data_IF_662762043925
#
_entry.id   IF_662762043925
#
_cell.length_a   1.000
_cell.length_b   1.000
_cell.length_c   1.000
_cell.angle_alpha   90.00
_cell.angle_beta   90.00
_cell.angle_gamma   90.00
#
_symmetry.space_group_name_H-M   'P 1'
#
loop_
_entity.id
_entity.type
_entity.pdbx_description
1 polymer ?
#
# COMPACT_ATOMS: atom_id res chain seq x y z
N UNK A 1 31.95 -28.57 -18.22
CA UNK A 1 30.82 -28.37 -18.66
C UNK A 1 29.91 -27.33 -18.21
N UNK A 2 29.77 -27.62 -16.30
CA UNK A 2 29.05 -26.71 -14.97
C UNK A 2 29.27 -25.27 -15.83
N UNK A 3 30.32 -24.85 -16.18
CA UNK A 3 30.78 -23.26 -15.96
C UNK A 3 29.92 -23.27 -17.15
N UNK A 4 30.36 -23.74 -18.28
CA UNK A 4 29.15 -23.07 -19.61
C UNK A 4 27.97 -23.15 -19.24
N UNK A 5 27.47 -24.06 -18.30
CA UNK A 5 26.05 -23.78 -18.21
C UNK A 5 25.58 -22.63 -17.55
N UNK A 6 26.31 -22.07 -16.14
CA UNK A 6 26.15 -20.83 -15.38
C UNK A 6 26.22 -19.45 -16.31
N UNK A 7 27.54 -20.17 -17.16
CA UNK A 7 27.71 -18.87 -18.05
C UNK A 7 26.49 -18.37 -19.23
N UNK A 8 26.45 -19.53 -19.67
CA UNK A 8 24.85 -19.45 -20.71
C UNK A 8 23.88 -18.81 -19.93
N UNK A 9 23.25 -19.25 -18.65
CA UNK A 9 22.29 -18.72 -18.13
C UNK A 9 22.11 -17.40 -17.50
N UNK A 10 23.44 -17.16 -17.26
CA UNK A 10 24.02 -15.37 -16.58
C UNK A 10 23.90 -14.94 -18.18
N UNK A 11 23.86 -15.24 -18.73
CA UNK A 11 23.85 -14.65 -20.57
C UNK A 11 22.42 -14.48 -20.52
N UNK A 12 21.60 -15.38 -20.26
CA UNK A 12 20.01 -15.08 -20.88
C UNK A 12 19.51 -14.32 -19.89
N UNK A 13 19.54 -13.63 -19.12
CA UNK A 13 19.51 -12.74 -17.97
C UNK A 13 20.06 -11.26 -18.40
N UNK A 14 20.65 -11.23 -19.30
CA UNK A 14 21.43 -10.21 -19.70
C UNK A 14 22.68 -9.86 -19.33
N UNK A 15 23.52 -10.86 -19.06
CA UNK A 15 24.86 -11.17 -18.61
C UNK A 15 25.32 -10.53 -17.17
N UNK A 16 23.85 -10.76 -16.44
CA UNK A 16 24.42 -10.03 -14.83
C UNK A 16 23.33 -10.68 -14.24
N UNK A 17 23.28 -11.55 -13.13
CA UNK A 17 22.07 -12.12 -12.52
C UNK A 17 22.28 -12.01 -10.64
N UNK A 18 21.06 -12.15 -10.11
CA UNK A 18 21.47 -12.34 -8.51
C UNK A 18 21.42 -13.87 -8.24
N UNK A 19 22.69 -13.94 -7.00
CA UNK A 19 23.10 -15.22 -6.67
C UNK A 19 22.00 -16.09 -6.02
N UNK A 20 21.19 -15.72 -5.76
CA UNK A 20 19.85 -16.42 -5.20
C UNK A 20 19.08 -16.97 -6.46
N UNK A 21 19.26 -16.94 -7.53
CA UNK A 21 18.08 -17.25 -8.33
C UNK A 21 18.78 -17.94 -9.64
N UNK A 22 20.15 -18.29 -9.36
CA UNK A 22 20.72 -19.06 -9.91
C UNK A 22 21.20 -20.34 -8.94
N UNK A 23 21.60 -20.14 -7.63
CA UNK A 23 22.30 -20.89 -6.52
C UNK A 23 21.18 -21.12 -5.93
N UNK A 24 20.24 -21.91 -5.69
CA UNK A 24 18.88 -22.43 -5.10
C UNK A 24 19.33 -23.11 -4.08
N UNK A 25 19.45 -24.54 -4.07
CA UNK A 25 19.92 -25.74 -3.83
C UNK A 25 21.25 -26.05 -3.18
N UNK A 26 22.21 -25.62 -3.77
CA UNK A 26 23.52 -26.15 -4.02
C UNK A 26 24.65 -24.59 -3.75
N UNK A 27 24.23 -23.39 -3.44
CA UNK A 27 25.02 -22.60 -2.97
C UNK A 27 26.34 -22.44 -2.72
N UNK A 28 26.86 -23.10 -1.59
CA UNK A 28 28.31 -23.12 -1.42
C UNK A 28 29.17 -24.02 -2.60
N UNK A 29 28.51 -25.02 -3.52
CA UNK A 29 28.69 -25.95 -3.84
C UNK A 29 29.15 -24.64 -5.49
N UNK A 30 27.93 -23.92 -5.90
CA UNK A 30 28.12 -23.20 -7.08
C UNK A 30 28.86 -22.05 -6.71
N UNK A 31 29.23 -21.38 -5.80
CA UNK A 31 30.34 -20.45 -5.44
C UNK A 31 31.38 -20.72 -5.57
N UNK A 32 32.16 -22.22 -5.15
CA UNK A 32 33.06 -22.58 -4.93
C UNK A 32 33.26 -23.13 -6.47
N UNK A 33 32.68 -23.42 -7.31
CA UNK A 33 32.52 -23.59 -8.65
C UNK A 33 32.89 -22.50 -9.35
N UNK A 34 32.43 -21.16 -9.02
CA UNK A 34 32.55 -19.92 -9.82
C UNK A 34 33.94 -19.39 -9.35
N UNK A 35 34.57 -19.49 -8.12
CA UNK A 35 35.91 -19.32 -7.65
C UNK A 35 36.82 -19.61 -8.41
N UNK A 36 36.74 -21.24 -8.96
CA UNK A 36 37.79 -21.38 -9.50
C UNK A 36 37.71 -21.21 -11.71
N UNK A 37 37.09 -20.03 -11.56
CA UNK A 37 37.28 -19.75 -12.72
C UNK A 37 37.05 -17.86 -13.39
N UNK A 38 37.82 -17.57 -14.12
CA UNK A 38 37.23 -16.37 -14.20
C UNK A 38 37.11 -15.65 -15.38
N UNK A 39 36.15 -16.93 -15.70
CA UNK A 39 34.79 -16.28 -16.73
C UNK A 39 33.67 -15.99 -16.52
N UNK A 40 33.37 -15.55 -14.82
CA UNK A 40 31.73 -15.48 -14.49
C UNK A 40 32.65 -14.78 -12.64
N UNK A 41 32.31 -13.40 -12.93
CA UNK A 41 32.88 -12.49 -11.41
C UNK A 41 31.62 -12.54 -10.67
N UNK A 42 31.97 -12.97 -9.28
CA UNK A 42 31.00 -12.68 -8.38
C UNK A 42 31.39 -11.59 -7.74
N UNK A 43 30.18 -10.82 -7.36
CA UNK A 43 30.55 -9.69 -6.82
C UNK A 43 29.71 -9.70 -5.28
N UNK A 44 30.23 -10.00 -4.15
CA UNK A 44 29.98 -9.90 -2.76
C UNK A 44 28.61 -8.87 -2.56
N UNK A 45 27.63 -9.21 -1.79
CA UNK A 45 26.76 -8.51 -1.06
C UNK A 45 27.46 -7.37 -0.06
N UNK A 46 26.75 -5.96 -1.13
CA UNK A 46 26.94 -4.87 0.53
C UNK A 46 25.83 -4.50 0.71
N UNK A 47 25.83 -3.39 1.35
CA UNK A 47 24.79 -2.44 1.71
C UNK A 47 23.42 -2.52 0.61
N UNK A 48 23.67 -2.10 -0.19
CA UNK A 48 23.39 -1.22 -1.18
C UNK A 48 22.75 -2.54 -2.49
N UNK A 49 23.62 -3.84 -2.46
CA UNK A 49 23.07 -4.58 -3.45
C UNK A 49 23.28 -6.22 -3.45
N UNK A 50 22.53 -6.74 -3.57
CA UNK A 50 22.23 -8.39 -3.68
C UNK A 50 24.30 -8.86 -3.91
N UNK A 51 24.10 -10.09 -3.29
CA UNK A 51 25.22 -11.02 -3.93
C UNK A 51 24.80 -10.90 -5.78
N UNK A 52 26.33 -10.81 -6.49
CA UNK A 52 25.53 -10.91 -8.01
C UNK A 52 26.59 -11.55 -8.31
N UNK A 53 26.07 -12.80 -9.75
CA UNK A 53 26.92 -13.34 -10.89
C UNK A 53 26.65 -12.59 -12.14
N UNK A 54 28.05 -12.34 -12.67
CA UNK A 54 28.19 -11.34 -13.72
C UNK A 54 29.19 -12.05 -14.80
N UNK A 55 28.99 -11.67 -16.28
CA UNK A 55 29.80 -12.03 -16.76
C UNK A 55 31.25 -11.57 -17.53
N UNK A 56 31.11 -10.29 -17.47
CA UNK A 56 31.89 -8.82 -17.08
C UNK A 56 31.90 -7.71 -16.16
N UNK A 57 32.68 -6.90 -15.31
CA UNK A 57 32.68 -5.95 -15.09
C UNK A 57 31.79 -4.68 -15.60
N UNK A 58 32.10 -4.62 -16.81
CA UNK A 58 31.29 -3.43 -17.44
C UNK A 58 29.74 -3.84 -17.55
N UNK A 59 29.22 -5.09 -17.22
CA UNK A 59 27.67 -5.43 -17.07
C UNK A 59 27.61 -4.91 -15.73
N UNK A 60 28.37 -4.95 -14.69
CA UNK A 60 27.72 -4.64 -13.78
C UNK A 60 27.86 -3.22 -13.22
N UNK A 61 28.98 -2.73 -14.04
CA UNK A 61 28.76 -1.22 -13.96
C UNK A 61 27.92 -0.45 -14.51
N UNK A 62 27.39 -1.05 -15.60
CA UNK A 62 26.00 -0.48 -16.24
C UNK A 62 24.79 -0.66 -15.33
N UNK A 63 24.99 -2.10 -15.00
CA UNK A 63 23.71 -1.88 -13.90
C UNK A 63 23.75 -1.15 -12.97
N UNK A 64 24.56 -0.91 -12.33
CA UNK A 64 25.06 0.15 -10.98
C UNK A 64 24.52 1.69 -11.27
N UNK A 65 24.35 2.09 -12.78
CA UNK A 65 24.39 3.19 -13.27
C UNK A 65 22.87 2.88 -13.48
N UNK A 66 22.02 1.91 -14.01
CA UNK A 66 20.91 2.04 -14.22
C UNK A 66 20.33 2.05 -12.94
N UNK A 67 21.09 1.62 -12.21
CA UNK A 67 19.66 1.41 -10.63
C UNK A 67 20.03 2.60 -9.94
N UNK A 68 21.29 3.70 -10.30
CA UNK A 68 21.26 4.71 -9.53
C UNK A 68 20.64 6.00 -10.44
N UNK A 69 20.68 6.18 -11.91
CA UNK A 69 19.60 6.64 -12.58
C UNK A 69 18.42 7.07 -11.96
N UNK A 70 17.48 5.48 -11.93
CA UNK A 70 16.46 4.58 -11.41
C UNK A 70 15.88 5.23 -10.36
N UNK A 71 16.96 5.30 -9.38
CA UNK A 71 16.78 5.75 -7.65
C UNK A 71 16.66 7.62 -7.86
N UNK A 72 17.42 8.13 -8.76
CA UNK A 72 17.24 9.04 -8.85
C UNK A 72 16.00 9.77 -9.42
N UNK A 73 15.51 9.19 -10.85
CA UNK A 73 14.10 9.49 -11.34
C UNK A 73 12.92 9.32 -10.22
N UNK A 74 13.53 8.17 -9.84
CA UNK A 74 12.41 7.89 -8.15
C UNK A 74 11.78 8.53 -7.68
N UNK A 75 13.06 9.86 -6.64
CA UNK A 75 12.99 10.18 -5.51
C UNK A 75 12.74 12.20 -6.37
N UNK A 76 12.71 12.17 -7.61
CA UNK A 76 12.44 13.20 -8.37
C UNK A 76 11.09 13.13 -8.44
N UNK A 77 10.43 12.13 -8.72
CA UNK A 77 9.01 11.96 -8.73
C UNK A 77 8.33 12.06 -7.56
N UNK A 78 8.85 11.11 -6.54
CA UNK A 78 8.27 10.97 -5.26
C UNK A 78 7.03 10.02 -5.32
N UNK A 79 6.54 9.43 -5.93
CA UNK A 79 5.90 8.67 -6.47
C UNK A 79 6.22 7.20 -6.98
N UNK A 80 5.63 5.60 -6.52
CA UNK A 80 5.64 4.98 -7.34
C UNK A 80 5.83 4.94 -9.34
N UNK A 81 6.63 4.46 -9.70
CA UNK A 81 6.66 4.64 -11.19
C UNK A 81 6.05 3.03 -11.91
N UNK A 82 5.14 2.91 -12.76
CA UNK A 82 4.52 1.87 -13.59
C UNK A 82 5.31 1.20 -14.44
N UNK A 83 5.73 -0.07 -14.48
CA UNK A 83 6.64 -0.72 -15.10
C UNK A 83 5.94 -1.80 -15.87
N UNK A 84 6.48 -2.11 -17.19
CA UNK A 84 5.72 -3.28 -18.08
C UNK A 84 6.46 -4.16 -17.67
N UNK A 85 7.68 -4.34 -17.49
CA UNK A 85 9.42 -5.34 -17.38
C UNK A 85 9.77 -4.86 -16.36
N UNK A 86 10.02 -5.68 -15.37
CA UNK A 86 11.24 -5.04 -14.19
C UNK A 86 12.61 -6.03 -14.89
N UNK A 87 13.62 -4.74 -15.11
CA UNK A 87 14.86 -4.83 -15.65
C UNK A 87 15.94 -5.53 -15.17
N UNK A 88 16.74 -6.78 -15.15
CA UNK A 88 17.13 -8.04 -14.36
C UNK A 88 18.12 -6.95 -13.74
N UNK A 89 18.54 -5.82 -14.34
CA UNK A 89 19.71 -4.69 -13.86
C UNK A 89 19.07 -4.08 -12.62
N UNK A 90 17.81 -3.93 -12.44
CA UNK A 90 16.83 -3.36 -10.82
C UNK A 90 17.01 -4.78 -9.82
N UNK A 91 17.04 -5.58 -10.19
CA UNK A 91 16.81 -6.67 -8.89
C UNK A 91 17.89 -7.43 -8.56
N UNK A 92 19.22 -6.29 -8.78
CA UNK A 92 20.57 -6.62 -8.14
C UNK A 92 20.48 -5.46 -7.02
N UNK A 93 19.42 -4.69 -6.66
CA UNK A 93 19.70 -3.30 -5.84
C UNK A 93 18.51 -3.84 -4.65
N UNK A 94 18.95 -3.57 -3.35
CA UNK A 94 18.14 -3.50 -2.19
C UNK A 94 17.12 -2.32 -2.28
N UNK A 95 17.64 -1.44 -2.63
CA UNK A 95 16.94 -0.19 -2.86
C UNK A 95 15.59 -0.12 -3.59
N UNK A 96 15.25 -0.66 -4.54
CA UNK A 96 14.55 -0.54 -5.32
C UNK A 96 13.77 -1.73 -5.07
N UNK A 97 12.70 -2.08 -4.91
CA UNK A 97 11.86 -3.27 -5.11
C UNK A 97 10.44 -2.86 -6.03
N UNK A 98 9.64 -4.22 -6.18
CA UNK A 98 8.28 -4.16 -7.09
C UNK A 98 7.42 -3.85 -5.90
N UNK A 99 6.22 -3.02 -6.35
CA UNK A 99 4.93 -3.15 -5.27
C UNK A 99 4.55 -4.20 -5.29
N UNK A 100 3.48 -4.31 -4.39
CA UNK A 100 2.69 -5.63 -4.05
C UNK A 100 2.19 -6.20 -5.78
N UNK A 101 1.67 -5.28 -6.55
CA UNK A 101 0.62 -5.71 -7.65
C UNK A 101 1.57 -5.71 -8.51
N UNK A 102 3.26 -6.34 -8.57
CA UNK A 102 4.34 -6.14 -9.51
C UNK A 102 4.19 -5.10 -10.60
N UNK A 103 2.80 -3.90 -10.57
CA UNK A 103 2.99 -3.51 -11.85
C UNK A 103 3.53 -1.77 -11.85
N UNK A 104 4.52 -1.80 -10.44
CA UNK A 104 5.28 -0.09 -10.40
C UNK A 104 6.78 -0.87 -9.98
N UNK A 105 7.54 0.14 -9.92
CA UNK A 105 8.69 0.01 -8.85
C UNK A 105 8.55 1.34 -8.09
N UNK A 106 9.41 1.01 -6.86
CA UNK A 106 9.30 2.18 -5.99
C UNK A 106 10.74 2.08 -4.89
N UNK A 107 11.52 2.69 -4.48
CA UNK A 107 12.12 2.55 -3.31
C UNK A 107 11.30 1.91 -2.03
N UNK A 108 12.63 1.18 -1.64
CA UNK A 108 12.35 0.29 -0.24
C UNK A 108 11.85 0.69 1.14
N UNK A 109 12.24 2.06 1.05
CA UNK A 109 11.91 2.73 2.10
C UNK A 109 10.56 3.12 1.99
N UNK A 110 9.98 3.60 0.79
CA UNK A 110 8.77 3.66 0.32
C UNK A 110 7.63 2.66 1.58
N UNK A 111 6.49 3.48 1.89
CA UNK A 111 5.33 2.52 2.87
C UNK A 111 4.59 1.52 2.04
N UNK A 112 4.11 2.53 0.63
CA UNK A 112 3.63 2.08 -0.90
C UNK A 112 4.10 0.42 -1.20
N UNK A 113 5.32 0.78 -1.22
CA UNK A 113 6.14 -0.71 -1.64
C UNK A 113 6.74 -1.35 -0.49
N UNK A 114 7.14 -0.87 0.15
CA UNK A 114 7.54 -2.38 1.64
C UNK A 114 6.83 -1.75 2.65
N UNK A 115 5.79 -2.18 2.66
CA UNK A 115 4.59 -1.61 4.08
C UNK A 115 5.13 -2.84 5.58
N UNK A 116 6.15 -2.26 6.23
CA UNK A 116 6.87 -2.97 7.39
C UNK A 116 6.05 -2.60 8.25
N UNK A 117 5.70 -1.75 8.39
CA UNK A 117 4.34 -1.51 9.80
C UNK A 117 3.16 -1.93 9.53
N UNK A 118 2.39 -2.27 10.17
CA UNK A 118 0.90 -2.42 10.93
C UNK A 118 0.17 -1.32 10.67
N UNK A 119 0.40 -0.05 10.30
CA UNK A 119 0.02 1.19 9.79
C UNK A 119 -0.35 0.88 7.91
N UNK A 120 1.47 0.96 7.86
CA UNK A 120 1.59 0.75 5.88
C UNK A 120 0.86 -0.65 5.49
N UNK A 121 0.79 -1.86 5.82
CA UNK A 121 -0.16 -2.81 5.28
C UNK A 121 -1.31 -1.87 5.35
N UNK A 122 -2.07 -1.55 6.22
CA UNK A 122 -3.45 -0.91 6.56
C UNK A 122 -4.24 -0.08 5.16
N UNK A 123 -2.85 0.52 4.88
CA UNK A 123 -2.57 2.06 3.74
C UNK A 123 -2.62 1.28 2.66
N UNK A 124 -1.90 0.10 2.26
CA UNK A 124 -1.71 -0.15 0.89
C UNK A 124 -2.75 -1.09 0.98
N UNK A 125 -3.80 -1.53 1.72
CA UNK A 125 -4.96 -2.57 1.37
C UNK A 125 -6.08 -1.73 0.55
N UNK A 126 -6.09 -0.36 1.45
CA UNK A 126 -7.20 0.49 1.34
C UNK A 126 -7.10 1.27 0.30
N UNK A 127 -5.78 1.66 -0.25
CA UNK A 127 -5.65 2.23 -1.60
C UNK A 127 -5.83 1.49 -2.66
N UNK A 128 -5.46 0.22 -2.64
CA UNK A 128 -5.66 -0.94 -3.23
C UNK A 128 -6.78 -1.25 -3.81
N UNK A 129 -7.75 -1.31 -2.77
CA UNK A 129 -9.29 -1.38 -2.89
C UNK A 129 -9.98 -0.44 -3.15
N UNK A 130 -10.05 0.91 -3.09
CA UNK A 130 -10.11 1.73 -3.50
C UNK A 130 -12.15 2.52 -2.85
N UNK A 131 -12.11 1.71 -1.33
CA UNK A 131 -13.52 1.10 -0.86
C UNK A 131 -13.28 1.46 0.35
N UNK A 132 -14.31 1.78 1.81
CA UNK A 132 -14.00 1.37 2.75
C UNK A 132 -14.50 -0.60 3.26
N UNK A 133 -13.22 -0.74 4.14
CA UNK A 133 -13.47 -2.40 4.21
C UNK A 133 -13.33 -2.45 5.56
N UNK A 134 -14.14 -3.59 6.22
CA UNK A 134 -14.22 -4.00 7.53
C UNK A 134 -12.61 -4.45 8.21
N UNK A 135 -12.69 -3.93 9.62
CA UNK A 135 -11.47 -4.35 9.54
C UNK A 135 -11.02 -5.73 9.81
N UNK A 136 -11.96 -6.48 10.06
CA UNK A 136 -11.60 -8.23 9.87
C UNK A 136 -11.41 -8.92 8.77
N UNK A 137 -11.87 -7.81 7.54
CA UNK A 137 -11.10 -8.24 6.30
C UNK A 137 -10.10 -7.72 5.79
N UNK A 138 -9.70 -6.70 6.32
CA UNK A 138 -8.55 -5.99 6.42
C UNK A 138 -7.49 -7.18 7.04
N UNK A 139 -7.68 -7.68 8.49
CA UNK A 139 -7.00 -8.20 9.22
C UNK A 139 -6.63 -9.82 7.82
N UNK A 140 -7.51 -10.24 7.25
CA UNK A 140 -7.41 -11.56 6.57
C UNK A 140 -7.18 -11.15 5.08
N UNK A 141 -6.86 -9.82 4.43
CA UNK A 141 -6.08 -9.65 3.76
C UNK A 141 -5.01 -9.28 4.38
N UNK A 142 -4.48 -8.87 5.17
CA UNK A 142 -2.78 -8.47 5.46
C UNK A 142 -2.18 -9.89 5.98
N UNK A 143 -3.40 -11.00 6.50
CA UNK A 143 -2.45 -12.36 6.45
C UNK A 143 -2.29 -13.41 5.42
N UNK A 144 -2.68 -13.14 4.01
CA UNK A 144 -2.89 -13.74 2.77
C UNK A 144 -1.27 -12.35 2.26
N UNK A 145 -1.01 -11.41 2.54
CA UNK A 145 0.58 -10.96 1.84
C UNK A 145 1.40 -12.26 2.59
N UNK A 146 2.73 -11.75 1.36
CA UNK A 146 4.17 -12.51 1.22
C UNK A 146 4.37 -12.51 2.57
N UNK A 147 4.85 -11.42 3.16
CA UNK A 147 5.21 -10.85 4.64
C UNK A 147 4.00 -11.21 5.50
N UNK A 148 4.15 -12.70 5.55
CA UNK A 148 3.28 -13.24 6.69
C UNK A 148 3.10 -12.51 8.08
N UNK A 149 2.59 -11.68 8.39
CA UNK A 149 2.01 -11.76 10.10
C UNK A 149 0.57 -11.61 10.40
N UNK A 150 0.74 -12.60 11.29
CA UNK A 150 -0.57 -13.22 11.69
C UNK A 150 -1.05 -12.12 13.02
N UNK A 151 -1.43 -11.41 12.41
CA UNK A 151 -2.46 -10.24 13.06
C UNK A 151 -3.47 -10.32 13.98
N UNK A 152 -3.87 -10.19 15.43
CA UNK A 152 -5.02 -10.53 15.63
C UNK A 152 -6.01 -9.22 15.43
N UNK A 153 -7.20 -9.22 14.64
CA UNK A 153 -8.48 -8.26 14.30
C UNK A 153 -8.16 -7.16 15.62
N UNK A 154 -8.11 -7.40 16.91
CA UNK A 154 -7.87 -6.36 17.46
C UNK A 154 -6.96 -5.38 17.44
N UNK A 155 -5.75 -5.83 17.31
CA UNK A 155 -4.39 -5.03 16.70
C UNK A 155 -4.30 -4.50 15.82
N UNK A 156 -5.85 -4.85 14.46
CA UNK A 156 -5.77 -3.76 13.56
C UNK A 156 -7.14 -2.47 13.69
N UNK A 157 -8.15 -3.61 14.65
CA UNK A 157 -8.78 -2.50 15.10
C UNK A 157 -8.78 -1.24 15.88
N UNK A 158 -7.76 -1.56 16.68
CA UNK A 158 -6.61 -0.42 17.38
C UNK A 158 -5.96 0.62 17.04
N UNK A 159 -4.72 0.03 15.91
CA UNK A 159 -4.13 0.81 14.55
C UNK A 159 -5.42 1.93 14.05
N UNK A 160 -5.91 1.15 13.42
CA UNK A 160 -6.89 2.37 12.78
C UNK A 160 -7.63 3.44 13.29
N UNK A 161 -8.00 2.44 15.10
CA UNK A 161 -8.37 3.89 15.61
C UNK A 161 -7.27 5.00 16.55
N UNK A 162 -6.07 4.75 16.09
CA UNK A 162 -5.06 5.37 16.87
C UNK A 162 -4.85 6.49 16.14
N UNK A 163 -4.45 6.06 14.47
CA UNK A 163 -3.96 6.82 13.58
C UNK A 163 -5.36 7.69 12.71
N UNK A 164 -4.67 8.74 12.70
CA UNK A 164 -5.88 10.09 11.96
C UNK A 164 -5.97 9.90 10.01
N UNK A 165 -4.86 8.96 9.63
CA UNK A 165 -5.77 8.76 8.53
C UNK A 165 -7.00 7.88 8.10
N UNK A 166 -6.68 7.16 9.23
CA UNK A 166 -8.40 6.48 8.68
C UNK A 166 -9.46 7.04 9.27
N UNK A 167 -10.60 6.78 9.09
CA UNK A 167 -11.84 7.12 9.36
C UNK A 167 -13.00 5.85 9.60
N UNK A 168 -13.96 6.39 10.90
CA UNK A 168 -14.54 5.13 10.50
C UNK A 168 -15.65 5.14 10.23
N UNK A 169 -16.08 4.81 8.65
CA UNK A 169 -17.20 5.33 8.28
C UNK A 169 -18.84 4.34 8.52
N UNK A 170 -18.36 3.26 9.25
CA UNK A 170 -19.53 2.60 9.73
C UNK A 170 -19.31 1.45 10.46
N UNK A 171 -20.03 0.48 11.30
CA UNK A 171 -19.63 -0.43 12.24
C UNK A 171 -18.35 -1.42 11.62
N UNK A 172 -17.51 -0.82 12.18
CA UNK A 172 -15.97 -1.35 11.81
C UNK A 172 -15.26 -1.55 10.73
N UNK A 173 -16.32 -0.58 9.66
CA UNK A 173 -15.98 -0.17 8.39
C UNK A 173 -14.90 1.14 8.30
N UNK A 174 -14.01 0.95 7.81
CA UNK A 174 -12.89 2.04 7.69
C UNK A 174 -12.41 2.42 6.37
N UNK A 175 -12.14 3.78 6.13
CA UNK A 175 -11.79 4.17 4.84
C UNK A 175 -10.50 5.24 5.07
N UNK A 176 -9.89 5.72 3.78
CA UNK A 176 -8.85 6.52 4.03
C UNK A 176 -9.35 7.63 4.12
N UNK A 177 -9.09 8.54 4.89
CA UNK A 177 -9.28 10.26 5.26
C UNK A 177 -9.45 11.42 3.85
N UNK A 178 -8.35 10.86 3.12
CA UNK A 178 -7.97 11.68 2.00
C UNK A 178 -8.76 11.19 0.62
N UNK A 179 -10.35 10.50 1.10
CA UNK A 179 -11.17 9.77 0.46
C UNK A 179 -12.52 11.14 0.43
N UNK A 180 -12.16 11.62 1.34
CA UNK A 180 -13.31 13.37 1.62
C UNK A 180 -14.28 12.08 2.83
N UNK A 181 -14.19 11.22 3.30
CA UNK A 181 -15.17 10.89 4.57
C UNK A 181 -14.71 12.13 5.73
N UNK A 182 -16.06 12.62 6.09
CA UNK A 182 -15.98 13.40 7.04
C UNK A 182 -15.42 12.55 8.90
N UNK A 183 -14.85 12.69 9.74
CA UNK A 183 -14.71 12.04 10.87
C UNK A 183 -15.98 12.21 11.82
N UNK A 184 -16.53 11.53 12.82
CA UNK A 184 -17.60 11.61 13.88
C UNK A 184 -18.81 10.61 13.96
N UNK A 185 -19.50 10.72 14.22
CA UNK A 185 -21.04 9.69 14.58
C UNK A 185 -21.83 10.58 13.74
N UNK A 186 -22.77 9.21 13.29
CA UNK A 186 -24.19 10.18 12.38
C UNK A 186 -24.21 11.28 13.03
N UNK A 187 -24.74 11.80 13.69
CA UNK A 187 -25.46 13.05 14.24
C UNK A 187 -24.37 14.22 13.74
N UNK A 188 -22.86 14.04 13.66
CA UNK A 188 -22.11 15.04 13.43
C UNK A 188 -21.97 15.54 11.86
N UNK A 189 -22.25 14.09 10.98
CA UNK A 189 -22.74 14.35 9.76
C UNK A 189 -23.87 15.49 9.50
N UNK A 190 -24.78 14.68 10.09
CA UNK A 190 -25.96 15.44 9.85
C UNK A 190 -26.00 16.83 10.44
N UNK A 191 -25.38 17.95 11.63
CA UNK A 191 -24.90 18.40 11.52
C UNK A 191 -24.18 19.37 10.69
N UNK A 192 -23.02 19.11 9.97
CA UNK A 192 -22.25 19.34 8.82
C UNK A 192 -23.62 19.50 7.69
N UNK A 193 -24.37 18.58 7.29
CA UNK A 193 -25.12 18.69 6.25
C UNK A 193 -26.45 19.89 6.83
N UNK A 194 -26.74 19.85 7.63
CA UNK A 194 -27.61 21.11 8.25
C UNK A 194 -26.73 22.67 8.26
N UNK A 195 -25.86 22.63 8.87
CA UNK A 195 -24.56 23.60 8.76
C UNK A 195 -24.54 24.37 7.82
N UNK A 196 -24.46 23.97 6.33
CA UNK A 196 -24.45 24.65 5.07
C UNK A 196 -25.58 25.51 4.53
N UNK A 197 -26.67 24.61 5.11
CA UNK A 197 -27.91 25.12 4.76
C UNK A 197 -28.64 26.31 5.66
N UNK A 198 -28.58 27.17 5.43
CA UNK A 198 -29.64 28.41 6.13
C UNK A 198 -30.99 28.03 6.06
N UNK A 199 -31.83 27.56 5.05
CA UNK A 199 -33.07 27.04 4.57
C UNK A 199 -33.63 26.22 5.28
N UNK A 200 -32.57 25.14 6.32
CA UNK A 200 -32.78 23.48 6.51
C UNK A 200 -32.94 22.97 5.12
N UNK A 201 -32.67 21.48 5.48
CA UNK A 201 -33.03 20.73 4.66
C UNK A 201 -34.12 19.47 4.70
N UNK A 202 -34.52 18.93 3.50
CA UNK A 202 -35.43 18.05 3.65
C UNK A 202 -35.15 16.46 4.07
N UNK A 203 -35.95 15.69 4.74
CA UNK A 203 -35.70 14.13 5.03
C UNK A 203 -34.69 14.01 4.61
N UNK A 204 -35.51 13.80 3.00
CA UNK A 204 -34.57 12.80 1.75
C UNK A 204 -33.32 13.22 1.39
N UNK A 205 -33.04 14.52 1.43
CA UNK A 205 -32.14 14.72 1.37
C UNK A 205 -30.57 15.05 2.13
N UNK A 206 -31.14 14.92 3.43
CA UNK A 206 -29.98 14.68 4.41
C UNK A 206 -29.60 13.49 4.68
N UNK A 207 -30.88 11.91 4.39
CA UNK A 207 -30.74 10.99 4.60
C UNK A 207 -29.72 10.40 3.34
N UNK A 208 -30.08 11.06 2.05
CA UNK A 208 -29.00 11.10 0.67
C UNK A 208 -27.30 11.35 1.16
N UNK A 209 -27.32 12.53 1.99
CA UNK A 209 -25.95 13.08 2.27
C UNK A 209 -25.32 12.34 3.38
N UNK A 210 -25.96 11.62 4.27
CA UNK A 210 -25.74 10.93 5.24
C UNK A 210 -24.81 9.74 4.85
N UNK A 211 -26.01 8.96 3.76
CA UNK A 211 -25.62 7.30 3.39
C UNK A 211 -24.15 7.70 2.44
N UNK A 212 -24.05 9.00 1.90
CA UNK A 212 -22.95 9.24 0.94
C UNK A 212 -21.53 9.53 1.47
N UNK A 213 -21.71 9.83 3.16
CA UNK A 213 -20.46 10.19 3.29
C UNK A 213 -20.66 8.72 4.74
N UNK A 214 -21.49 7.85 5.29
CA UNK A 214 -21.07 6.94 6.20
C UNK A 214 -22.26 5.40 5.92
N UNK A 215 -21.78 4.87 5.55
CA UNK A 215 -22.31 3.29 5.82
C UNK A 215 -23.56 2.52 6.90
N UNK A 216 -24.08 3.25 6.64
CA UNK A 216 -25.28 2.95 7.72
C UNK A 216 -26.86 2.85 7.09
N UNK A 217 -27.50 2.59 7.96
CA UNK A 217 -28.90 2.47 7.42
C UNK A 217 -29.96 3.67 7.55
N UNK A 218 -30.74 3.71 6.89
CA UNK A 218 -31.53 5.10 6.59
C UNK A 218 -32.41 5.16 8.12
N UNK A 219 -32.73 3.72 8.28
CA UNK A 219 -33.36 3.52 9.91
C UNK A 219 -32.67 4.20 10.88
N UNK A 220 -30.95 4.24 10.98
CA UNK A 220 -30.39 5.33 11.79
C UNK A 220 -30.24 6.51 11.98
N UNK A 221 -30.55 7.19 10.54
CA UNK A 221 -30.27 8.78 9.98
C UNK A 221 -31.59 9.05 10.98
N UNK A 222 -32.96 8.68 10.53
CA UNK A 222 -34.07 8.74 11.20
C UNK A 222 -34.20 8.83 12.22
N UNK A 223 -33.60 8.04 13.15
CA UNK A 223 -33.87 7.89 14.54
C UNK A 223 -32.60 9.08 15.34
N UNK A 224 -31.81 9.41 14.77
CA UNK A 224 -31.12 10.62 14.65
C UNK A 224 -31.86 11.95 14.54
N UNK A 225 -32.01 12.05 13.57
CA UNK A 225 -33.19 13.43 13.63
C UNK A 225 -34.07 13.21 14.33
N UNK A 226 -34.96 12.40 14.85
CA UNK A 226 -35.95 12.29 16.30
C UNK A 226 -35.76 13.14 17.45
N UNK A 227 -34.24 13.02 17.41
CA UNK A 227 -33.75 13.42 18.63
C UNK A 227 -33.51 15.31 18.37
N UNK A 228 -34.87 15.98 19.39
CA UNK A 228 -35.60 17.41 19.53
C UNK A 228 -34.42 17.65 20.24
N UNK A 229 -33.26 17.18 21.06
CA UNK A 229 -32.16 17.64 21.31
C UNK A 229 -31.19 18.27 20.89
N UNK A 230 -31.09 18.14 19.27
CA UNK A 230 -29.92 18.44 18.65
C UNK A 230 -30.90 18.70 17.20
N UNK A 231 -31.93 18.58 16.69
CA UNK A 231 -32.56 18.70 15.06
C UNK A 231 -34.05 19.24 15.79
N UNK A 232 -34.31 20.29 15.28
CA UNK A 232 -35.77 20.89 15.33
C UNK A 232 -36.47 20.68 13.66
N UNK A 233 -37.76 19.94 13.57
CA UNK A 233 -38.45 20.21 12.04
C UNK A 233 -39.27 21.34 12.56
N UNK A 234 -39.21 21.97 11.24
CA UNK A 234 -40.41 22.89 10.85
C UNK A 234 -41.62 22.56 10.46
N UNK A 235 -42.40 23.61 9.95
CA UNK A 235 -43.73 22.95 9.49
C UNK A 235 -43.73 22.92 8.12
N UNK A 236 -42.90 23.38 7.42
CA UNK A 236 -42.43 22.72 5.88
C UNK A 236 -42.04 21.28 5.81
N UNK A 237 -41.63 20.85 6.97
CA UNK A 237 -40.83 19.36 7.57
C UNK A 237 -39.59 19.62 7.00
N UNK A 238 -39.35 20.26 7.21
CA UNK A 238 -37.58 20.60 6.83
C UNK A 238 -36.73 20.76 8.04
N UNK A 239 -35.63 20.10 8.29
CA UNK A 239 -34.70 20.09 9.49
C UNK A 239 -33.67 21.05 9.72
N UNK A 240 -33.66 21.58 10.85
CA UNK A 240 -32.68 22.79 11.18
C UNK A 240 -32.22 22.06 12.22
N UNK A 241 -30.65 22.93 12.87
CA UNK A 241 -29.90 22.86 14.18
C UNK A 241 -30.83 23.39 14.90
N UNK A 242 -31.17 22.98 15.82
CA UNK A 242 -30.77 23.68 17.69
C UNK A 242 -29.76 24.27 17.84
N UNK A 243 -30.01 25.64 17.85
CA UNK A 243 -28.99 26.39 18.61
C UNK A 243 -29.35 25.97 20.20
N UNK A 244 -28.77 25.95 21.16
CA UNK A 244 -28.55 25.79 22.62
C UNK A 244 -28.68 26.92 22.81
#
# INVERSE_FOLDING_TARGET
>A
EAINFYQKEIQKHGGMVKEDKIAVEDKNHIIFLISLTDKIIREKENDDFYAIFATSEENILRAKEIVKKTIKELEEKGIPQEIKTFPGELEISKKILKTYDDKAIGLSTWPEVNPKTVKDKIKLILSQEKKPIHFKDITEMIGNLPQKKNLHPQTIHNELIRNQEFVLVGRGYYALRDWGYNPGRVRDVIYQALSVSENGLSKDEIVNFVLDQRMVKESTVLLNLQNKKFFKKDKEGKYKIKEV
#
